data_IF_785347602808
#
_entry.id   IF_785347602808
#
_cell.length_a   1.000
_cell.length_b   1.000
_cell.length_c   1.000
_cell.angle_alpha   90.00
_cell.angle_beta   90.00
_cell.angle_gamma   90.00
#
_symmetry.space_group_name_H-M   'P 1'
#
loop_
_entity.id
_entity.type
_entity.pdbx_description
1 polymer ?
#
# COMPACT_ATOMS: atom_id res chain seq x y z
N UNK A 1 13.54 2.24 8.57
CA UNK A 1 13.35 2.93 7.44
C UNK A 1 13.51 1.64 5.96
N UNK A 2 12.99 1.45 4.75
CA UNK A 2 13.83 0.67 3.61
C UNK A 2 14.28 1.21 2.80
N UNK A 3 15.25 2.18 2.71
CA UNK A 3 14.99 3.71 2.84
C UNK A 3 13.82 4.32 2.01
N UNK A 4 13.62 5.37 2.13
CA UNK A 4 12.29 5.83 1.41
C UNK A 4 12.75 6.47 -0.34
N UNK A 5 11.99 6.26 -1.18
CA UNK A 5 12.47 6.46 -2.80
C UNK A 5 12.07 7.33 -2.88
N UNK A 6 11.39 8.45 -2.77
CA UNK A 6 11.01 9.87 -2.66
C UNK A 6 12.01 10.75 -2.16
N UNK A 7 12.80 10.51 -1.26
CA UNK A 7 13.35 11.12 -0.18
C UNK A 7 15.14 10.81 -0.93
N UNK A 8 15.40 9.44 0.08
CA UNK A 8 16.85 9.32 -0.22
C UNK A 8 17.37 8.79 -1.51
N UNK A 9 16.51 8.20 -2.20
CA UNK A 9 16.94 8.00 -3.65
C UNK A 9 17.31 8.76 -4.42
N UNK A 10 16.89 9.80 -4.48
CA UNK A 10 16.57 11.53 -5.05
C UNK A 10 17.64 12.32 -4.58
N UNK A 11 18.15 12.32 -3.18
CA UNK A 11 19.37 13.22 -2.59
C UNK A 11 20.66 12.08 -3.13
N UNK A 12 20.81 11.29 -2.71
CA UNK A 12 21.65 10.30 -3.00
C UNK A 12 21.58 8.70 -3.12
N UNK A 13 21.76 8.38 -4.23
CA UNK A 13 20.91 6.84 -4.66
C UNK A 13 22.35 6.09 -4.90
N UNK A 14 23.84 6.33 -4.44
CA UNK A 14 24.25 5.50 -3.62
C UNK A 14 24.18 4.82 -2.00
N UNK A 15 23.67 5.63 -1.38
CA UNK A 15 23.10 5.52 0.37
C UNK A 15 21.63 4.80 0.34
N UNK A 16 20.89 4.94 -0.63
CA UNK A 16 19.66 4.34 -1.25
C UNK A 16 20.01 2.95 -1.54
N UNK A 17 20.44 2.53 -2.40
CA UNK A 17 21.69 1.30 -2.63
C UNK A 17 22.18 0.46 -1.36
N UNK A 18 23.12 1.12 -0.60
CA UNK A 18 23.90 0.56 0.51
C UNK A 18 22.38 0.33 1.90
N UNK A 19 21.80 1.18 2.02
CA UNK A 19 20.75 1.02 3.09
C UNK A 19 19.88 -0.43 2.97
N UNK A 20 18.76 0.13 1.45
CA UNK A 20 18.27 -1.09 0.97
C UNK A 20 18.43 -2.28 0.77
N UNK A 21 20.38 -2.70 0.42
CA UNK A 21 21.16 -3.85 0.34
C UNK A 21 21.40 -4.53 1.68
N UNK A 22 21.22 -3.20 2.51
CA UNK A 22 21.79 -3.55 4.19
C UNK A 22 20.80 -4.35 4.72
N UNK A 23 19.05 -4.23 4.42
CA UNK A 23 18.39 -4.21 4.85
C UNK A 23 17.66 -5.96 4.48
N UNK A 24 17.93 -6.32 3.04
CA UNK A 24 17.98 -7.65 2.31
C UNK A 24 19.38 -8.30 2.59
N UNK A 25 19.69 -7.71 2.82
CA UNK A 25 21.12 -8.59 3.34
C UNK A 25 20.76 -9.33 5.02
N UNK A 26 19.45 -8.80 5.45
CA UNK A 26 19.83 -9.38 6.61
C UNK A 26 18.87 -10.75 6.59
N UNK A 27 18.10 -10.79 5.68
CA UNK A 27 17.31 -11.98 5.01
C UNK A 27 17.91 -13.20 3.95
N UNK A 28 19.34 -12.96 3.77
CA UNK A 28 19.88 -14.14 3.28
C UNK A 28 19.69 -15.49 2.95
N UNK A 29 19.40 -15.97 4.62
CA UNK A 29 19.15 -16.85 5.02
C UNK A 29 17.75 -17.72 5.06
N UNK A 30 17.34 -16.81 4.92
CA UNK A 30 15.26 -16.53 5.33
C UNK A 30 14.49 -16.65 4.51
N UNK A 31 14.40 -17.00 3.16
CA UNK A 31 13.78 -17.44 2.01
C UNK A 31 12.96 -15.75 1.09
N UNK A 32 13.34 -14.50 2.03
CA UNK A 32 12.57 -13.28 1.12
C UNK A 32 12.47 -12.62 2.15
N UNK A 33 11.57 -11.37 1.91
CA UNK A 33 10.81 -10.44 2.75
C UNK A 33 9.41 -10.50 1.91
N UNK A 34 8.24 -10.40 2.99
CA UNK A 34 6.96 -9.84 2.78
C UNK A 34 6.98 -8.55 3.24
N UNK A 35 6.63 -7.79 2.59
CA UNK A 35 6.16 -5.91 2.99
C UNK A 35 5.05 -5.78 2.76
N UNK A 36 4.32 -5.06 3.89
CA UNK A 36 2.88 -4.64 4.00
C UNK A 36 3.34 -3.21 3.17
N UNK A 37 3.78 -2.53 2.67
CA UNK A 37 4.15 -1.25 2.55
C UNK A 37 4.79 -1.53 0.76
N UNK A 38 3.51 -0.92 -0.06
CA UNK A 38 3.98 -0.41 -1.53
C UNK A 38 5.69 0.07 -1.64
N UNK A 39 5.81 1.18 -1.34
CA UNK A 39 6.72 2.17 -1.32
C UNK A 39 8.19 1.54 -0.87
N UNK A 40 7.92 0.47 0.37
CA UNK A 40 8.90 -0.49 0.87
C UNK A 40 9.30 -1.69 -0.30
N UNK A 41 8.52 -2.27 -0.86
CA UNK A 41 8.37 -3.01 -2.15
C UNK A 41 9.20 -2.66 -3.63
N UNK A 42 8.69 -1.53 -3.64
CA UNK A 42 9.10 -0.98 -4.62
C UNK A 42 10.71 -0.64 -4.21
N UNK A 43 11.49 -0.24 -3.38
CA UNK A 43 12.86 0.06 -2.94
C UNK A 43 13.23 -1.21 -3.09
N UNK A 44 12.95 -1.91 -2.21
CA UNK A 44 13.82 -3.17 -2.28
C UNK A 44 14.08 -4.05 -3.36
N UNK A 45 12.59 -3.82 -4.47
CA UNK A 45 12.84 -4.49 -5.77
C UNK A 45 13.94 -3.74 -6.54
N UNK A 46 13.92 -2.42 -6.25
CA UNK A 46 14.84 -0.88 -6.88
C UNK A 46 15.99 -1.80 -6.87
N UNK A 47 16.63 -2.13 -5.34
CA UNK A 47 17.62 -2.17 -5.19
C UNK A 47 17.85 -3.66 -6.14
N UNK A 48 17.55 -4.56 -5.84
CA UNK A 48 17.56 -6.23 -6.23
C UNK A 48 18.29 -5.77 -7.73
N UNK A 49 17.16 -4.81 -8.53
CA UNK A 49 17.14 -4.37 -10.12
C UNK A 49 18.47 -4.15 -10.23
N UNK A 50 18.95 -2.64 -9.20
CA UNK A 50 20.01 -2.15 -9.89
C UNK A 50 21.35 -3.27 -9.64
N UNK A 51 21.57 -3.79 -8.60
CA UNK A 51 22.69 -4.74 -8.18
C UNK A 51 23.09 -5.64 -9.03
N UNK A 52 22.11 -6.25 -9.31
CA UNK A 52 21.87 -7.74 -10.31
C UNK A 52 21.86 -6.72 -11.93
N UNK A 53 21.95 -5.46 -12.33
CA UNK A 53 21.89 -5.18 -13.69
C UNK A 53 23.68 -4.19 -13.65
N UNK A 54 23.86 -3.69 -12.75
CA UNK A 54 25.43 -3.46 -12.89
C UNK A 54 26.16 -3.99 -11.37
N UNK A 55 26.89 -5.08 -12.12
CA UNK A 55 28.22 -5.70 -11.08
C UNK A 55 28.55 -4.62 -10.40
N UNK A 56 29.11 -3.13 -11.03
CA UNK A 56 30.29 -2.82 -10.46
C UNK A 56 29.24 -1.59 -9.09
N UNK A 57 28.17 -1.96 -9.45
CA UNK A 57 27.26 -0.92 -8.50
C UNK A 57 27.02 -2.07 -7.13
N UNK A 58 26.86 -3.58 -7.31
CA UNK A 58 27.11 -4.29 -6.77
C UNK A 58 28.60 -4.32 -5.65
N UNK A 59 29.65 -4.20 -6.28
CA UNK A 59 30.65 -4.29 -5.60
C UNK A 59 30.72 -3.00 -4.72
N UNK A 60 30.93 -1.61 -5.62
CA UNK A 60 30.37 -1.31 -4.60
C UNK A 60 29.56 -0.38 -3.23
N UNK A 61 28.46 -1.37 -3.58
CA UNK A 61 27.74 -1.45 -2.18
C UNK A 61 28.26 -2.54 -1.08
N UNK A 62 28.80 -3.84 -2.08
CA UNK A 62 29.54 -4.82 -0.74
C UNK A 62 30.78 -4.35 0.07
N UNK A 63 31.13 -2.99 -0.49
CA UNK A 63 32.72 -2.60 -0.30
C UNK A 63 32.12 -1.67 1.26
N UNK A 64 30.81 -0.91 0.74
CA UNK A 64 30.48 -0.53 2.11
C UNK A 64 29.70 -1.14 3.22
N UNK A 65 28.80 -2.71 2.93
CA UNK A 65 28.44 -3.49 3.71
C UNK A 65 29.48 -4.30 4.27
N UNK A 66 30.62 -4.64 4.05
CA UNK A 66 31.69 -5.40 4.92
C UNK A 66 32.16 -4.39 6.40
N UNK A 67 32.41 -2.96 5.91
CA UNK A 67 32.23 -2.39 7.22
C UNK A 67 31.78 -2.43 8.30
N UNK A 68 30.47 -3.12 7.99
CA UNK A 68 29.57 -3.53 9.22
C UNK A 68 29.34 -5.35 9.22
N UNK A 69 29.95 -5.83 8.57
CA UNK A 69 30.09 -7.22 8.48
C UNK A 69 28.92 -7.91 7.75
N UNK A 70 27.94 -7.43 7.05
CA UNK A 70 27.30 -7.78 5.83
C UNK A 70 28.20 -8.29 4.67
N UNK A 71 27.33 -8.64 4.05
CA UNK A 71 27.44 -9.01 2.36
C UNK A 71 25.63 -9.04 1.57
N UNK A 72 25.62 -8.48 0.02
CA UNK A 72 24.40 -9.08 -0.47
C UNK A 72 24.46 -9.59 -1.66
N UNK A 73 23.70 -10.55 -2.04
CA UNK A 73 23.90 -11.44 -3.17
C UNK A 73 22.82 -10.97 -4.60
N UNK A 74 22.23 -10.14 -4.22
CA UNK A 74 20.98 -9.85 -5.27
C UNK A 74 19.90 -10.68 -5.12
N UNK A 75 19.59 -11.61 -4.23
CA UNK A 75 19.10 -13.14 -4.74
C UNK A 75 17.61 -12.97 -4.22
N UNK A 76 17.53 -11.94 -2.99
CA UNK A 76 16.39 -12.15 -2.04
C UNK A 76 15.19 -11.57 -2.73
N UNK A 77 14.36 -12.85 -2.49
CA UNK A 77 13.19 -12.25 -2.90
C UNK A 77 12.14 -11.13 -2.42
N UNK A 78 11.79 -10.40 -2.81
CA UNK A 78 10.71 -9.55 -1.99
C UNK A 78 9.40 -9.30 -3.28
N UNK A 79 8.18 -9.57 -1.81
CA UNK A 79 7.09 -9.63 -2.24
C UNK A 79 5.91 -8.65 -1.94
N UNK A 80 4.81 -8.37 -2.50
CA UNK A 80 4.12 -7.03 -1.79
C UNK A 80 3.23 -8.27 -0.53
N UNK A 81 2.30 -7.60 0.32
CA UNK A 81 1.42 -8.77 1.27
C UNK A 81 0.01 -9.15 0.33
N UNK A 82 -0.31 -7.95 -0.75
CA UNK A 82 -1.03 -7.96 -1.06
C UNK A 82 -1.30 -9.25 -2.45
N UNK A 83 0.30 -9.40 -2.60
CA UNK A 83 0.44 -10.39 -4.37
C UNK A 83 0.48 -11.60 -3.32
N UNK A 84 1.01 -12.16 -2.28
CA UNK A 84 0.85 -13.01 -1.26
C UNK A 84 -0.69 -13.75 -1.33
N UNK A 85 -1.30 -12.62 -0.52
CA UNK A 85 -2.82 -12.65 -1.05
C UNK A 85 -3.59 -13.31 -2.03
N UNK A 86 -3.25 -12.40 -2.79
CA UNK A 86 -3.42 -13.19 -4.15
C UNK A 86 -2.96 -14.54 -5.19
N UNK A 87 -1.82 -14.75 -4.82
CA UNK A 87 -1.48 -16.18 -5.24
C UNK A 87 -1.85 -17.11 -4.44
N UNK A 88 -2.67 -17.13 -2.75
CA UNK A 88 -3.55 -18.04 -2.57
C UNK A 88 -4.90 -17.49 -2.46
N UNK A 89 -5.47 -17.27 -2.86
CA UNK A 89 -6.61 -16.28 -2.92
C UNK A 89 -8.24 -17.43 -3.09
N UNK A 90 -7.71 -18.52 -3.38
CA UNK A 90 -8.95 -19.55 -3.37
C UNK A 90 -8.11 -19.99 -1.56
N UNK A 91 -7.17 -20.21 -0.63
CA UNK A 91 -7.35 -20.16 0.34
C UNK A 91 -7.77 -18.97 1.37
N UNK A 92 -7.86 -17.78 0.95
CA UNK A 92 -8.21 -16.67 1.27
C UNK A 92 -9.73 -16.57 1.42
N UNK A 93 -10.25 -16.71 0.18
CA UNK A 93 -11.96 -17.24 0.09
C UNK A 93 -11.72 -18.56 1.60
N UNK A 94 -11.61 -19.35 1.59
CA UNK A 94 -11.63 -20.74 2.43
C UNK A 94 -11.80 -20.32 4.02
N UNK A 95 -10.97 -19.30 4.34
CA UNK A 95 -10.78 -18.69 5.58
C UNK A 95 -11.67 -17.85 5.70
N UNK A 96 -12.45 -17.18 4.89
CA UNK A 96 -14.02 -16.20 5.37
C UNK A 96 -14.95 -16.88 6.04
N UNK A 97 -14.75 -16.23 6.84
CA UNK A 97 -16.25 -16.35 7.95
C UNK A 97 -17.24 -15.86 8.42
N UNK A 98 -16.53 -14.44 7.84
CA UNK A 98 -18.39 -13.08 7.60
C UNK A 98 -17.88 -12.28 6.77
N UNK A 99 -18.29 -12.83 5.62
CA UNK A 99 -18.37 -11.95 4.17
C UNK A 99 -18.30 -10.56 4.55
N UNK A 100 -18.04 -9.65 3.38
CA UNK A 100 -17.85 -8.04 3.66
C UNK A 100 -19.44 -7.61 3.37
N UNK A 101 -20.59 -8.33 3.19
CA UNK A 101 -21.84 -7.70 2.40
C UNK A 101 -22.07 -6.31 2.95
N UNK A 102 -22.38 -5.60 2.14
CA UNK A 102 -22.64 -4.49 2.33
C UNK A 102 -21.57 -3.52 2.14
N UNK A 103 -20.08 -3.46 2.13
CA UNK A 103 -19.21 -3.38 1.56
C UNK A 103 -19.36 -2.50 0.21
N UNK A 104 -18.83 -1.48 0.02
CA UNK A 104 -18.72 -0.96 -1.34
C UNK A 104 -17.28 0.01 -1.41
N UNK A 105 -16.68 -0.86 -1.36
CA UNK A 105 -14.83 -0.45 -1.49
C UNK A 105 -14.63 0.30 -2.70
N UNK A 106 -14.15 1.48 -2.27
CA UNK A 106 -12.73 1.69 -3.34
C UNK A 106 -11.51 1.56 -3.33
N UNK A 107 -10.81 0.76 -4.16
CA UNK A 107 -9.67 0.32 -4.35
C UNK A 107 -8.91 1.21 -4.80
N UNK A 108 -7.63 1.69 -4.18
CA UNK A 108 -6.53 2.54 -4.15
C UNK A 108 -5.22 1.64 -4.05
N UNK A 109 -4.48 1.40 -5.39
CA UNK A 109 -3.73 0.13 -5.73
C UNK A 109 -2.62 1.26 -5.24
N UNK A 110 -2.09 2.26 -5.35
CA UNK A 110 -1.13 3.23 -5.01
C UNK A 110 -0.28 2.78 -6.03
N UNK A 111 0.93 3.92 -6.24
CA UNK A 111 1.51 3.94 -7.71
C UNK A 111 2.40 2.94 -7.59
N UNK A 112 3.57 2.67 -6.23
CA UNK A 112 4.68 1.49 -6.15
C UNK A 112 4.02 0.56 -5.97
N UNK A 113 2.66 0.23 -5.94
CA UNK A 113 2.36 -0.98 -6.06
C UNK A 113 2.58 -1.95 -7.17
N UNK A 114 2.42 -1.00 -8.18
CA UNK A 114 2.69 -1.25 -9.76
C UNK A 114 3.64 -0.84 -10.45
N UNK A 115 4.32 0.16 -10.21
CA UNK A 115 5.09 0.66 -11.36
C UNK A 115 7.04 1.39 -9.76
N UNK A 116 7.65 1.74 -11.00
CA UNK A 116 8.01 0.88 -11.87
C UNK A 116 7.65 -0.30 -12.70
N UNK A 117 6.92 -0.23 -13.97
CA UNK A 117 6.61 -1.77 -14.18
C UNK A 117 7.43 -2.78 -14.41
N UNK A 118 9.24 -2.58 -14.62
CA UNK A 118 9.88 -3.25 -15.51
C UNK A 118 10.64 -3.51 -13.96
N UNK A 119 10.23 -3.02 -12.35
CA UNK A 119 11.07 -3.68 -11.69
C UNK A 119 10.17 -4.35 -10.91
N UNK A 120 8.72 -3.56 -10.72
CA UNK A 120 7.58 -4.36 -9.62
C UNK A 120 7.21 -5.63 -10.07
N UNK A 121 6.96 -5.68 -11.62
CA UNK A 121 6.77 -6.25 -12.33
C UNK A 121 5.71 -7.90 -12.19
N UNK A 122 4.68 -7.78 -11.53
CA UNK A 122 3.54 -9.08 -11.09
C UNK A 122 1.98 -8.78 -11.07
N UNK A 123 1.58 -7.49 -11.50
CA UNK A 123 0.48 -7.18 -11.94
C UNK A 123 0.14 -5.89 -12.87
N UNK A 124 -0.90 -6.24 -13.67
CA UNK A 124 -0.97 -4.66 -15.14
C UNK A 124 -0.99 -3.70 -14.54
N UNK A 125 -0.08 -2.63 -14.85
CA UNK A 125 0.49 -1.15 -14.54
C UNK A 125 -0.90 0.12 -15.05
N UNK A 126 -1.37 -0.63 -15.99
CA UNK A 126 -2.61 0.38 -16.30
C UNK A 126 -4.15 -0.39 -16.13
N UNK A 127 -4.48 -1.44 -16.15
CA UNK A 127 -5.49 -2.56 -15.58
C UNK A 127 -5.45 -3.46 -14.84
N UNK A 128 -4.40 -3.32 -13.42
CA UNK A 128 -4.85 -3.92 -12.50
C UNK A 128 -5.93 -4.70 -11.51
N UNK A 129 -5.54 -5.99 -11.11
CA UNK A 129 -6.64 -6.35 -10.90
C UNK A 129 -7.06 -7.63 -9.86
N UNK A 130 -5.67 -7.58 -8.42
CA UNK A 130 -5.55 -8.09 -7.96
C UNK A 130 -5.84 -7.97 -6.68
N UNK A 131 -6.04 -6.64 -5.79
CA UNK A 131 -6.59 -6.27 -4.57
C UNK A 131 -8.19 -5.86 -5.03
N UNK A 132 -8.44 -6.03 -5.90
CA UNK A 132 -9.99 -6.16 -6.41
C UNK A 132 -10.17 -7.13 -6.45
N UNK A 133 -10.08 -8.19 -7.05
CA UNK A 133 -10.12 -9.62 -6.65
C UNK A 133 -10.14 -10.07 -4.98
N UNK A 134 -9.42 -9.65 -4.83
CA UNK A 134 -9.08 -9.97 -2.81
C UNK A 134 -10.19 -9.31 -2.22
N UNK A 135 -10.56 -8.07 -2.73
CA UNK A 135 -11.54 -7.41 -2.12
C UNK A 135 -13.16 -8.29 -2.51
N UNK A 136 -13.42 -9.29 -3.58
CA UNK A 136 -14.44 -9.67 -3.98
C UNK A 136 -14.16 -11.27 -3.42
N UNK A 137 -13.35 -11.53 -3.21
CA UNK A 137 -12.81 -12.97 -2.46
C UNK A 137 -13.55 -12.45 -0.92
N UNK A 138 -13.45 -11.19 -0.64
CA UNK A 138 -13.71 -11.35 1.10
C UNK A 138 -15.27 -11.13 1.07
N UNK A 139 -15.99 -10.98 0.01
CA UNK A 139 -17.35 -10.29 0.07
C UNK A 139 -17.82 -9.70 0.06
N UNK A 140 -16.90 -8.56 -0.34
CA UNK A 140 -17.31 -6.65 -0.23
C UNK A 140 -17.53 -6.56 -1.98
N UNK A 141 -18.19 -5.91 -2.42
CA UNK A 141 -18.35 -5.21 -3.93
C UNK A 141 -17.25 -4.01 -4.06
N UNK A 142 -16.09 -4.53 -5.10
CA UNK A 142 -15.08 -3.41 -5.29
C UNK A 142 -15.77 -2.36 -6.21
N UNK A 143 -15.61 -1.26 -6.40
CA UNK A 143 -16.06 0.22 -7.00
C UNK A 143 -15.08 0.44 -7.90
N UNK A 144 -15.51 0.76 -8.73
CA UNK A 144 -14.94 1.74 -10.39
C UNK A 144 -15.15 2.99 -10.05
N UNK A 145 -14.07 3.70 -10.18
CA UNK A 145 -14.70 5.44 -10.40
C UNK A 145 -13.61 6.23 -10.99
N UNK A 146 -13.77 7.29 -11.43
CA UNK A 146 -12.85 7.83 -12.10
C UNK A 146 -11.69 8.26 -11.39
N UNK A 147 -10.20 8.24 -11.59
CA UNK A 147 -9.07 8.53 -11.44
C UNK A 147 -8.41 7.35 -10.30
N UNK A 148 -9.08 5.81 -10.43
CA UNK A 148 -8.48 4.61 -9.64
C UNK A 148 -7.01 4.54 -9.86
N UNK A 149 -6.88 4.68 -11.11
CA UNK A 149 -5.48 4.73 -11.25
C UNK A 149 -4.44 6.24 -10.86
N UNK A 150 -4.80 6.74 -10.42
CA UNK A 150 -4.03 8.60 -10.03
C UNK A 150 -3.37 7.84 -8.55
N UNK A 151 -2.51 8.96 -8.78
CA UNK A 151 -1.93 9.34 -7.43
C UNK A 151 -2.50 10.01 -6.19
N UNK A 152 -2.42 9.47 -5.21
CA UNK A 152 -2.98 10.15 -3.80
C UNK A 152 -2.39 11.48 -3.73
N UNK A 153 -0.87 11.98 -4.00
CA UNK A 153 -0.70 13.17 -4.23
C UNK A 153 0.44 13.03 -2.76
N UNK A 154 0.88 12.07 -1.44
CA UNK A 154 1.60 11.89 -0.51
C UNK A 154 2.74 12.49 -1.20
N UNK A 155 3.47 11.71 -1.96
CA UNK A 155 5.16 12.31 -1.93
C UNK A 155 5.29 13.92 -2.52
N UNK A 156 3.94 14.43 -3.04
CA UNK A 156 3.95 15.72 -3.17
C UNK A 156 4.10 16.72 -2.45
N UNK A 157 2.90 16.05 -1.24
CA UNK A 157 2.96 16.79 0.59
C UNK A 157 3.71 17.79 0.72
N UNK A 158 5.47 17.64 1.14
CA UNK A 158 6.20 17.71 1.58
C UNK A 158 7.05 19.09 0.69
N UNK A 159 6.47 19.27 -0.28
CA UNK A 159 7.36 19.83 -1.45
C UNK A 159 6.15 21.26 -1.96
N UNK A 160 4.87 20.50 -2.22
CA UNK A 160 3.62 21.10 -2.24
C UNK A 160 2.56 20.46 -2.01
N UNK A 161 2.26 21.32 -0.64
CA UNK A 161 0.87 20.73 0.51
C UNK A 161 -0.50 21.12 -0.30
N UNK A 162 0.17 22.30 -1.28
CA UNK A 162 -1.41 22.96 -1.99
C UNK A 162 -2.29 21.91 -2.94
N UNK A 163 -1.03 21.63 -3.74
CA UNK A 163 -0.75 20.26 -4.82
C UNK A 163 -1.43 18.91 -4.63
N UNK A 164 -0.63 18.49 -3.43
CA UNK A 164 -0.77 16.94 -2.76
C UNK A 164 -2.63 17.02 -2.12
N UNK A 165 -2.90 18.12 -1.47
CA UNK A 165 -4.35 18.56 -1.17
C UNK A 165 -5.13 18.51 -2.73
N UNK A 166 -5.03 19.30 -3.49
CA UNK A 166 -6.11 18.87 -4.96
C UNK A 166 -6.09 17.92 -5.10
N UNK A 167 -4.84 17.04 -5.38
CA UNK A 167 -4.96 15.05 -5.60
C UNK A 167 -5.74 14.52 -5.23
N UNK A 168 -5.30 14.78 -3.58
CA UNK A 168 -6.33 13.46 -2.80
C UNK A 168 -8.32 14.07 -2.95
N UNK A 169 -8.14 15.35 -2.79
CA UNK A 169 -9.73 16.06 -2.85
C UNK A 169 -10.42 15.72 -4.27
N UNK A 170 -9.94 15.46 -5.36
CA UNK A 170 -10.31 15.16 -6.85
C UNK A 170 -10.39 13.17 -6.22
N UNK A 171 -9.72 12.88 -5.88
CA UNK A 171 -9.59 11.08 -5.73
C UNK A 171 -10.99 11.16 -4.50
N UNK A 172 -11.40 11.69 -3.66
CA UNK A 172 -12.45 11.91 -2.76
C UNK A 172 -13.63 12.15 -3.74
N UNK A 173 -14.02 13.21 -4.46
CA UNK A 173 -14.69 13.45 -5.24
C UNK A 173 -15.36 12.63 -6.10
N UNK A 174 -14.35 11.61 -6.57
CA UNK A 174 -14.42 10.71 -7.62
C UNK A 174 -14.81 9.30 -6.68
N UNK A 175 -14.68 8.62 -5.41
CA UNK A 175 -15.14 7.89 -4.81
C UNK A 175 -16.44 7.90 -4.30
N UNK A 176 -16.65 9.48 -3.83
CA UNK A 176 -18.43 9.50 -3.77
C UNK A 176 -19.12 9.68 -4.72
N UNK A 177 -18.99 10.38 -6.00
CA UNK A 177 -19.95 10.02 -7.00
C UNK A 177 -20.12 8.88 -7.23
N UNK A 178 -18.93 7.97 -7.24
CA UNK A 178 -19.21 6.03 -7.42
C UNK A 178 -20.07 5.57 -6.35
N UNK A 179 -20.19 6.25 -5.55
CA UNK A 179 -21.24 5.50 -4.08
C UNK A 179 -20.29 5.08 -3.02
N UNK A 180 -19.14 4.31 -3.31
CA UNK A 180 -18.59 3.53 -2.58
C UNK A 180 -18.42 4.49 -0.92
N UNK A 181 -18.40 3.71 -0.05
CA UNK A 181 -18.72 3.48 1.36
C UNK A 181 -17.35 3.79 2.10
N UNK A 182 -15.95 2.61 1.63
CA UNK A 182 -15.31 3.10 2.58
C UNK A 182 -14.27 2.92 1.54
N UNK A 183 -12.96 3.13 1.63
CA UNK A 183 -11.56 3.15 1.00
C UNK A 183 -10.71 2.00 1.34
N UNK A 184 -10.45 1.40 0.38
CA UNK A 184 -9.13 0.30 0.91
C UNK A 184 -7.70 0.78 0.15
N UNK A 185 -6.61 0.87 1.00
CA UNK A 185 -5.17 0.62 0.30
C UNK A 185 -4.02 -0.20 0.87
N UNK A 186 -3.02 0.10 0.30
CA UNK A 186 -2.04 -1.14 0.30
C UNK A 186 -0.91 -0.60 0.85
N UNK A 187 -0.62 0.39 0.89
CA UNK A 187 0.26 1.76 1.47
C UNK A 187 -0.13 2.09 2.30
N UNK A 188 1.23 2.81 3.78
CA UNK A 188 0.64 3.56 4.71
C UNK A 188 0.96 4.67 4.25
N UNK A 189 1.77 5.18 3.32
CA UNK A 189 2.10 6.30 2.96
C UNK A 189 0.51 6.96 2.45
N UNK A 190 -0.39 6.18 1.63
CA UNK A 190 -1.24 6.48 1.16
C UNK A 190 -2.59 6.23 2.15
N UNK A 191 -2.88 5.68 3.08
CA UNK A 191 -3.41 5.28 4.24
C UNK A 191 -3.60 7.04 4.88
N UNK A 192 -2.21 7.49 5.08
CA UNK A 192 -2.21 8.79 5.78
C UNK A 192 -2.63 9.87 5.23
N UNK A 193 -2.40 9.80 3.91
CA UNK A 193 -3.28 10.75 2.75
C UNK A 193 -4.50 10.83 2.84
N UNK A 194 -5.24 9.67 3.05
CA UNK A 194 -6.84 9.74 2.85
C UNK A 194 -7.31 9.95 4.36
N UNK A 195 -6.63 9.33 5.43
CA UNK A 195 -7.03 9.72 6.55
C UNK A 195 -7.16 11.08 7.35
N UNK A 196 -5.92 11.91 6.98
CA UNK A 196 -5.47 12.84 7.80
C UNK A 196 -6.16 14.39 6.91
N UNK A 197 -6.17 13.75 5.66
CA UNK A 197 -6.79 14.87 4.92
C UNK A 197 -8.07 15.39 4.95
N UNK A 198 -8.59 14.18 4.93
CA UNK A 198 -10.20 14.84 4.95
C UNK A 198 -11.03 15.54 5.61
N UNK A 199 -10.75 15.76 6.91
CA UNK A 199 -11.28 16.95 8.11
C UNK A 199 -10.52 18.52 7.43
N UNK A 200 -9.24 18.26 7.24
CA UNK A 200 -8.27 19.55 6.62
C UNK A 200 -9.51 20.21 5.08
N UNK A 201 -10.05 18.89 4.32
CA UNK A 201 -10.57 19.29 3.13
C UNK A 201 -12.01 19.83 3.49
N UNK A 202 -12.42 19.12 4.34
CA UNK A 202 -13.86 19.19 4.96
C UNK A 202 -14.57 21.06 4.87
N UNK A 203 -13.22 21.69 5.53
CA UNK A 203 -12.99 23.02 6.16
C UNK A 203 -12.79 23.67 5.29
N UNK A 204 -12.04 23.69 4.00
CA UNK A 204 -11.39 24.68 3.12
C UNK A 204 -12.61 24.24 1.94
N UNK A 205 -13.29 23.27 1.48
CA UNK A 205 -14.08 23.10 0.29
C UNK A 205 -15.25 22.64 0.52
N UNK A 206 -15.80 22.79 2.34
CA UNK A 206 -17.22 22.70 1.87
C UNK A 206 -17.67 21.36 2.11
N UNK A 207 -16.29 20.54 2.11
CA UNK A 207 -16.68 18.85 1.73
C UNK A 207 -17.16 18.14 3.41
N UNK A 208 -18.21 17.05 2.84
CA UNK A 208 -18.66 16.15 4.08
C UNK A 208 -17.88 14.94 4.03
N UNK A 209 -16.68 14.26 3.69
CA UNK A 209 -15.58 13.12 3.79
C UNK A 209 -15.85 12.91 5.12
N UNK A 210 -16.41 11.62 5.17
CA UNK A 210 -16.34 10.50 6.12
C UNK A 210 -16.02 8.90 6.07
N UNK A 211 -15.29 8.88 4.74
CA UNK A 211 -15.09 7.61 4.30
C UNK A 211 -13.88 7.11 5.34
N UNK A 212 -14.15 5.57 5.77
CA UNK A 212 -13.61 4.92 6.85
C UNK A 212 -12.56 4.42 5.48
N UNK A 213 -11.15 4.29 5.73
CA UNK A 213 -9.77 4.50 5.41
C UNK A 213 -9.25 3.00 6.25
N UNK A 214 -9.46 1.81 4.97
CA UNK A 214 -9.08 0.23 5.84
C UNK A 214 -7.72 0.03 5.12
N UNK A 215 -6.69 -0.55 5.91
CA UNK A 215 -5.88 -1.19 5.43
C UNK A 215 -6.28 -2.42 4.74
N UNK A 216 -5.61 -2.92 3.84
CA UNK A 216 -6.17 -4.27 2.69
C UNK A 216 -6.22 -5.55 4.13
N UNK A 217 -5.32 -5.84 5.17
CA UNK A 217 -4.84 -6.46 5.85
C UNK A 217 -6.35 -6.46 7.16
N UNK A 218 -6.70 -5.51 7.35
CA UNK A 218 -8.54 -4.93 8.30
C UNK A 218 -9.35 -5.60 7.88
N UNK A 219 -9.26 -4.98 6.16
CA UNK A 219 -10.78 -6.16 5.58
C UNK A 219 -10.41 -7.61 5.90
N UNK A 220 -9.14 -8.23 5.56
CA UNK A 220 -8.90 -9.59 5.71
C UNK A 220 -8.93 -10.00 6.82
N UNK A 221 -8.92 -9.55 8.06
CA UNK A 221 -9.25 -9.76 9.58
C UNK A 221 -10.84 -9.68 9.53
N UNK A 222 -11.01 -8.72 9.47
CA UNK A 222 -12.46 -8.68 9.42
C UNK A 222 -13.32 -9.58 9.03
N UNK A 223 -13.09 -10.37 7.74
CA UNK A 223 -13.68 -11.26 7.12
C UNK A 223 -13.69 -12.59 7.77
N UNK A 224 -12.39 -13.12 8.16
CA UNK A 224 -11.74 -14.27 9.07
C UNK A 224 -12.29 -14.18 10.07
N UNK A 225 -13.03 -13.17 10.74
CA UNK A 225 -14.26 -12.65 11.96
C UNK A 225 -13.12 -12.23 12.92
N UNK A 226 -12.66 -11.76 13.07
CA UNK A 226 -12.19 -10.96 13.73
C UNK A 226 -13.10 -9.45 14.47
N UNK A 227 -12.88 -9.34 15.61
CA UNK A 227 -13.83 -8.50 16.07
C UNK A 227 -13.00 -7.02 15.94
N UNK A 228 -14.12 -5.95 15.70
CA UNK A 228 -13.48 -4.79 15.55
C UNK A 228 -12.49 -4.05 16.81
N UNK A 229 -12.79 -4.42 17.95
CA UNK A 229 -12.06 -4.47 19.09
C UNK A 229 -10.89 -4.56 18.88
N UNK A 230 -10.25 -6.00 18.66
CA UNK A 230 -9.05 -6.03 18.03
C UNK A 230 -8.36 -5.46 17.06
N UNK A 231 -8.67 -4.26 16.20
CA UNK A 231 -8.32 -4.74 14.98
C UNK A 231 -7.83 -2.51 15.18
N UNK A 232 -8.04 -2.19 16.36
CA UNK A 232 -7.62 -1.09 16.72
C UNK A 232 -7.90 0.16 16.05
N UNK A 233 -9.17 -0.17 15.45
CA UNK A 233 -10.18 1.14 14.79
C UNK A 233 -10.07 2.61 15.69
N UNK A 234 -9.68 2.02 17.25
CA UNK A 234 -9.74 3.33 17.89
C UNK A 234 -8.82 4.33 17.78
N UNK A 235 -7.95 3.77 16.75
CA UNK A 235 -6.71 4.76 16.14
C UNK A 235 -6.91 5.10 14.72
N UNK A 236 -8.09 4.79 14.20
CA UNK A 236 -8.06 5.52 13.52
C UNK A 236 -9.16 7.19 13.43
N UNK A 237 -8.70 8.17 12.50
CA UNK A 237 -9.36 9.68 12.77
C UNK A 237 -10.91 9.56 12.07
N UNK A 238 -11.01 8.83 11.41
CA UNK A 238 -12.40 8.27 11.21
C UNK A 238 -12.80 6.88 11.46
N UNK A 239 -13.27 6.89 12.46
CA UNK A 239 -13.43 5.08 12.97
C UNK A 239 -14.99 5.23 11.89
N UNK A 240 -15.60 3.08 11.45
CA UNK A 240 -15.65 2.62 10.58
C UNK A 240 -17.63 2.34 11.18
N UNK A 241 -17.61 2.82 12.40
CA UNK A 241 -18.74 2.00 13.56
C UNK A 241 -19.93 3.00 13.04
N UNK A 242 -20.09 3.70 11.96
CA UNK A 242 -21.12 4.36 11.26
C UNK A 242 -21.80 3.52 10.45
N UNK A 243 -20.67 3.37 9.59
CA UNK A 243 -20.73 2.39 8.29
C UNK A 243 -20.50 1.20 8.55
N UNK A 244 -20.33 0.49 9.75
CA UNK A 244 -20.95 -0.93 10.22
C UNK A 244 -22.38 -0.89 10.62
N UNK A 245 -22.85 0.37 10.89
CA UNK A 245 -24.19 0.64 11.75
C UNK A 245 -25.55 0.35 10.35
N UNK A 246 -24.88 1.42 9.75
CA UNK A 246 -25.61 1.60 8.07
C UNK A 246 -25.74 0.26 7.05
N UNK A 247 -24.50 -0.38 7.44
CA UNK A 247 -24.81 -1.86 6.30
C UNK A 247 -25.10 -3.80 7.38
N UNK A 248 -25.52 -2.79 8.89
CA UNK A 248 -25.95 -3.83 9.83
C UNK A 248 -24.73 -4.75 9.75
N UNK A 249 -23.59 -4.76 9.77
CA UNK A 249 -22.10 -5.49 9.82
C UNK A 249 -21.81 -5.48 11.40
N UNK A 250 -22.20 -6.88 11.94
CA UNK A 250 -22.68 -7.10 13.31
C UNK A 250 -21.34 -8.34 13.50
N UNK A 251 -20.32 -7.88 14.12
CA UNK A 251 -19.14 -9.17 14.36
C UNK A 251 -19.85 -9.72 15.96
#
# INVERSE_FOLDING_TARGET
CCPDPTGIELIDHKTWLALGARNLSLCNTNGGVVSFCSGCVETLKGVNYAINKDSRAKEEVNQVLKKVGKSYDGKVEVKHFAEMLYEYIDKVKAYVEKPLEGFKVAVHYGCHYLRPSEIINWDDPFEPKTVDEIVRALGAESIDYEMKMECCGNPVDKADKDLSLIMIDQKLKAIQKAEANCVVVVCPACYQQYEFNQRELNKKNESNYEFPIFYLSELVALAFGFKPEELGFNFHRIRPTKLFESINFTL
#
